data_IF_674374522279
#
_entry.id   IF_674374522279
#
_cell.length_a   1.000
_cell.length_b   1.000
_cell.length_c   1.000
_cell.angle_alpha   90.00
_cell.angle_beta   90.00
_cell.angle_gamma   90.00
#
_symmetry.space_group_name_H-M   'P 1'
#
loop_
_entity.id
_entity.type
_entity.pdbx_description
1 polymer ?
#
# COMPACT_ATOMS: atom_id res chain seq x y z
N UNK A 1 29.62 -4.03 13.34
CA UNK A 1 28.43 -3.09 14.35
C UNK A 1 27.42 -2.52 12.56
N UNK A 2 26.45 -3.52 12.33
CA UNK A 2 25.52 -3.49 11.27
C UNK A 2 25.20 -1.73 11.97
N UNK A 3 24.32 -1.00 11.04
CA UNK A 3 23.49 0.12 11.24
C UNK A 3 21.69 -0.70 11.64
N UNK A 4 21.76 -0.60 13.31
CA UNK A 4 20.69 -1.00 13.72
C UNK A 4 19.48 0.32 13.65
N UNK A 5 18.72 0.19 12.59
CA UNK A 5 17.34 1.01 12.30
C UNK A 5 16.86 1.82 13.92
N UNK A 6 16.94 3.07 13.73
CA UNK A 6 16.35 3.41 14.96
C UNK A 6 14.88 4.27 13.97
N UNK A 7 13.34 3.53 14.11
CA UNK A 7 12.65 4.47 13.94
C UNK A 7 11.86 5.29 14.06
N UNK A 8 12.69 6.27 15.29
CA UNK A 8 12.35 7.26 15.59
C UNK A 8 11.84 8.85 14.76
N UNK A 9 12.37 8.70 13.41
CA UNK A 9 12.50 9.76 12.82
C UNK A 9 12.59 9.29 11.27
N UNK A 10 12.22 9.32 10.23
CA UNK A 10 12.63 9.58 8.82
C UNK A 10 14.26 9.86 8.44
N UNK A 11 14.30 11.17 9.42
CA UNK A 11 16.06 11.58 9.37
C UNK A 11 17.28 10.30 9.61
N UNK A 12 16.61 10.06 10.65
CA UNK A 12 17.18 8.75 11.31
C UNK A 12 17.65 7.38 10.39
N UNK A 13 16.11 7.41 9.25
CA UNK A 13 16.35 5.98 8.59
C UNK A 13 17.27 6.68 6.87
N UNK A 14 17.03 7.73 6.86
CA UNK A 14 17.94 8.18 5.90
C UNK A 14 19.97 8.67 6.20
N UNK A 15 20.11 9.18 6.83
CA UNK A 15 21.41 8.51 7.47
C UNK A 15 21.76 6.86 7.68
N UNK A 16 21.20 6.30 8.18
CA UNK A 16 21.33 4.88 8.46
C UNK A 16 21.61 4.22 6.66
N UNK A 17 20.59 5.00 5.51
CA UNK A 17 20.94 4.64 3.91
C UNK A 17 22.22 5.08 3.67
N UNK A 18 22.40 6.37 3.80
CA UNK A 18 23.50 6.95 3.82
C UNK A 18 25.06 6.53 4.49
N UNK A 19 24.75 6.08 5.32
CA UNK A 19 26.07 5.52 6.32
C UNK A 19 26.47 4.34 5.84
N UNK A 20 25.57 3.36 5.42
CA UNK A 20 25.41 2.00 4.58
C UNK A 20 25.18 1.57 3.16
N UNK A 21 24.89 2.97 2.69
CA UNK A 21 25.58 3.06 1.07
C UNK A 21 24.43 1.99 0.13
N UNK A 22 23.33 1.47 1.33
CA UNK A 22 22.20 0.59 1.00
C UNK A 22 20.91 1.17 0.63
N UNK A 23 19.35 0.96 -0.08
CA UNK A 23 18.81 1.50 -0.21
C UNK A 23 17.75 0.88 1.34
N UNK A 24 17.20 2.25 1.82
CA UNK A 24 16.36 1.77 2.78
C UNK A 24 15.65 0.49 2.67
N UNK A 25 14.68 0.17 1.45
CA UNK A 25 14.28 -0.97 1.52
C UNK A 25 15.21 -2.03 1.55
N UNK A 26 16.33 -2.46 1.05
CA UNK A 26 17.16 -3.42 1.42
C UNK A 26 17.38 -3.66 3.01
N UNK A 27 18.41 -2.57 3.70
CA UNK A 27 17.92 -2.84 5.24
C UNK A 27 17.30 -2.70 5.64
N UNK A 28 15.62 -2.76 5.31
CA UNK A 28 14.62 -3.26 6.29
C UNK A 28 14.65 -4.75 6.09
N UNK A 29 14.55 -5.11 5.24
CA UNK A 29 14.65 -6.67 4.49
C UNK A 29 15.52 -7.09 5.54
N UNK A 30 16.63 -7.10 5.65
CA UNK A 30 17.55 -7.17 6.27
C UNK A 30 17.37 -7.81 7.90
N UNK A 31 16.71 -6.07 8.25
CA UNK A 31 16.73 -6.29 10.07
C UNK A 31 15.18 -7.21 10.02
N UNK A 32 14.35 -7.14 9.14
CA UNK A 32 12.81 -7.59 9.32
C UNK A 32 13.24 -9.70 9.63
N UNK A 33 14.30 -9.52 8.67
CA UNK A 33 14.94 -10.93 8.19
C UNK A 33 15.65 -11.43 9.56
N UNK A 34 16.38 -10.60 10.16
CA UNK A 34 17.29 -10.78 11.54
C UNK A 34 16.21 -11.09 12.61
N UNK A 35 15.10 -10.46 12.86
CA UNK A 35 14.04 -9.85 14.02
C UNK A 35 13.45 -11.50 13.96
N UNK A 36 13.13 -11.98 12.76
CA UNK A 36 12.03 -12.91 12.27
C UNK A 36 12.84 -14.31 12.48
N UNK A 37 13.84 -13.92 12.74
CA UNK A 37 15.16 -15.37 11.95
C UNK A 37 14.90 -16.37 11.15
N UNK A 38 14.24 -15.54 9.62
CA UNK A 38 14.10 -16.05 8.76
C UNK A 38 15.18 -15.44 7.45
N UNK A 39 14.95 -15.91 6.41
CA UNK A 39 15.78 -15.75 5.18
C UNK A 39 15.46 -14.22 4.77
N UNK A 40 16.15 -13.49 3.98
CA UNK A 40 15.79 -12.17 3.14
C UNK A 40 14.67 -13.06 2.34
N UNK A 41 15.31 -14.02 1.62
CA UNK A 41 14.16 -14.58 0.38
C UNK A 41 12.79 -14.45 1.09
N UNK A 42 12.69 -15.59 2.27
CA UNK A 42 11.33 -15.81 2.80
C UNK A 42 10.46 -14.43 3.37
N UNK A 43 11.20 -13.48 3.87
CA UNK A 43 10.47 -12.41 4.46
C UNK A 43 10.60 -11.40 3.15
N UNK A 44 10.49 -11.74 1.86
CA UNK A 44 10.75 -10.97 0.93
C UNK A 44 9.50 -11.52 -0.42
N UNK A 45 9.49 -13.07 0.10
CA UNK A 45 8.33 -13.41 -0.38
C UNK A 45 7.02 -13.54 -0.11
N UNK A 46 6.95 -13.41 1.52
CA UNK A 46 5.98 -12.56 2.36
C UNK A 46 5.44 -11.32 1.52
N UNK A 47 6.00 -10.79 1.77
CA UNK A 47 5.98 -9.51 1.26
C UNK A 47 5.26 -9.43 -0.09
N UNK A 48 5.92 -9.75 -1.70
CA UNK A 48 5.84 -10.50 -2.23
C UNK A 48 4.02 -10.79 -2.51
N UNK A 49 3.78 -11.76 -1.96
CA UNK A 49 2.22 -12.18 -1.43
C UNK A 49 1.28 -11.08 -1.08
N UNK A 50 1.47 -10.41 -0.31
CA UNK A 50 1.22 -9.26 0.47
C UNK A 50 0.42 -8.14 -1.15
N UNK A 51 1.79 -8.00 -1.93
CA UNK A 51 1.75 -7.56 -2.79
C UNK A 51 0.53 -7.72 -3.50
N UNK A 52 0.75 -9.48 -4.15
CA UNK A 52 -0.28 -10.08 -5.31
C UNK A 52 -1.73 -9.85 -4.63
N UNK A 53 -1.84 -10.09 -3.22
CA UNK A 53 -3.40 -9.60 -2.83
C UNK A 53 -3.44 -8.21 -2.94
N UNK A 54 -3.00 -7.51 -2.94
CA UNK A 54 -3.18 -6.02 -3.48
C UNK A 54 -3.56 -6.57 -5.24
N UNK A 55 -3.22 -6.74 -5.78
CA UNK A 55 -3.00 -6.23 -7.28
C UNK A 55 -4.66 -7.38 -7.30
N UNK A 56 -4.64 -8.79 -6.77
CA UNK A 56 -6.14 -9.24 -6.66
C UNK A 56 -7.20 -8.87 -6.16
N UNK A 57 -7.22 -7.91 -5.81
CA UNK A 57 -8.45 -6.80 -4.99
C UNK A 57 -9.02 -5.88 -6.32
N UNK A 58 -7.91 -5.81 -7.41
CA UNK A 58 -8.51 -4.94 -8.25
C UNK A 58 -10.18 -5.15 -9.15
N UNK A 59 -9.89 -6.40 -9.96
CA UNK A 59 -10.75 -6.89 -10.55
C UNK A 59 -12.14 -7.32 -9.40
N UNK A 60 -12.07 -8.04 -8.55
CA UNK A 60 -13.50 -8.20 -7.81
C UNK A 60 -13.99 -6.95 -7.18
N UNK A 61 -13.34 -6.05 -7.37
CA UNK A 61 -13.48 -4.71 -6.31
C UNK A 61 -13.92 -3.67 -7.58
N UNK A 62 -13.69 -3.77 -9.09
CA UNK A 62 -14.49 -3.09 -9.82
C UNK A 62 -15.75 -4.13 -10.61
N UNK A 63 -16.39 -4.65 -9.87
CA UNK A 63 -17.17 -5.99 -10.32
C UNK A 63 -18.50 -4.45 -10.29
N UNK A 64 -19.31 -4.89 -11.74
CA UNK A 64 -20.42 -3.78 -11.64
C UNK A 64 -21.58 -3.77 -10.43
N UNK A 65 -21.55 -5.55 -9.94
CA UNK A 65 -22.85 -5.72 -9.46
C UNK A 65 -22.16 -6.03 -8.23
N UNK A 66 -21.12 -5.39 -7.09
CA UNK A 66 -20.34 -5.59 -5.71
C UNK A 66 -21.02 -4.83 -5.65
N UNK A 67 -21.48 -5.27 -4.15
CA UNK A 67 -22.29 -4.50 -3.30
C UNK A 67 -21.52 -4.86 -1.74
N UNK A 68 -21.15 -3.68 -1.17
CA UNK A 68 -21.41 -3.56 0.35
C UNK A 68 -21.94 -4.32 1.53
N UNK A 69 -21.53 -4.99 2.08
CA UNK A 69 -22.86 -5.85 3.64
C UNK A 69 -23.92 -4.84 3.94
N UNK A 70 -23.34 -3.80 4.09
CA UNK A 70 -25.08 -2.83 4.20
C UNK A 70 -25.96 -2.54 2.53
N UNK A 71 -25.48 -2.94 1.70
CA UNK A 71 -26.14 -2.32 0.47
C UNK A 71 -26.40 -0.66 0.42
N UNK A 72 -25.75 -0.21 0.89
CA UNK A 72 -25.31 1.42 0.66
C UNK A 72 -24.61 1.84 -0.22
N UNK A 73 -23.15 1.39 -0.01
CA UNK A 73 -21.88 1.25 -1.26
C UNK A 73 -22.18 -0.02 -2.63
N UNK A 74 -21.06 0.69 -3.62
CA UNK A 74 -20.83 -0.23 -4.26
C UNK A 74 -21.47 0.28 -5.99
N UNK A 75 -20.20 0.05 -6.55
CA UNK A 75 -19.88 0.48 -7.93
C UNK A 75 -19.32 1.47 -8.55
N UNK A 76 -18.75 2.51 -7.59
CA UNK A 76 -18.29 3.74 -8.30
C UNK A 76 -16.96 3.25 -8.51
N UNK A 77 -16.44 1.80 -8.46
CA UNK A 77 -15.21 1.02 -8.90
C UNK A 77 -15.25 1.53 -10.25
N UNK A 78 -16.20 0.24 -10.67
CA UNK A 78 -16.36 0.32 -12.58
C UNK A 78 -16.55 1.20 -12.63
N UNK A 79 -17.21 1.94 -12.45
CA UNK A 79 -18.20 3.66 -13.22
C UNK A 79 -16.70 4.41 -13.33
N UNK A 80 -15.99 4.45 -12.19
CA UNK A 80 -14.67 5.40 -12.53
C UNK A 80 -13.80 4.45 -13.09
N UNK A 81 -13.51 2.96 -13.31
CA UNK A 81 -12.27 2.77 -14.11
C UNK A 81 -13.01 2.54 -15.83
N UNK A 82 -14.24 2.26 -15.97
CA UNK A 82 -14.89 2.74 -17.44
C UNK A 82 -14.68 4.24 -17.47
N UNK A 83 -14.98 5.24 -16.83
CA UNK A 83 -14.72 6.48 -17.79
C UNK A 83 -13.07 7.21 -18.14
N UNK A 84 -12.10 5.90 -17.09
CA UNK A 84 -10.37 5.69 -17.08
C UNK A 84 -10.37 5.65 -18.20
N UNK A 85 -10.52 4.40 -18.54
CA UNK A 85 -10.89 3.37 -19.74
C UNK A 85 -11.14 3.98 -20.86
N UNK A 86 -12.24 5.21 -20.97
CA UNK A 86 -12.44 5.04 -22.12
C UNK A 86 -11.56 7.13 -22.73
N UNK A 87 -11.21 7.43 -22.03
CA UNK A 87 -10.17 8.43 -22.31
C UNK A 87 -11.66 9.77 -21.56
N UNK A 88 -12.34 9.77 -21.04
CA UNK A 88 -13.23 10.95 -20.47
C UNK A 88 -12.91 11.42 -19.10
N UNK A 89 -11.80 10.95 -18.41
CA UNK A 89 -11.03 11.42 -16.95
C UNK A 89 -10.94 13.23 -16.99
N UNK A 90 -11.73 13.61 -16.12
CA UNK A 90 -10.95 14.73 -16.17
C UNK A 90 -9.28 15.52 -15.87
N UNK A 91 -9.27 14.46 -15.22
CA UNK A 91 -7.97 14.13 -14.36
C UNK A 91 -6.78 13.48 -14.97
N UNK A 92 -6.58 13.23 -16.35
CA UNK A 92 -6.16 11.96 -16.99
C UNK A 92 -6.17 10.77 -16.87
N UNK A 93 -5.38 9.81 -17.77
CA UNK A 93 -5.12 8.64 -17.11
C UNK A 93 -4.38 8.12 -16.00
N UNK A 94 -3.79 8.87 -15.67
CA UNK A 94 -2.91 8.27 -14.31
C UNK A 94 -3.39 8.30 -12.88
N UNK A 95 -4.01 10.05 -12.84
CA UNK A 95 -5.03 10.21 -11.77
C UNK A 95 -6.70 9.12 -11.69
N UNK A 96 -6.98 9.02 -12.38
CA UNK A 96 -8.31 8.07 -12.75
C UNK A 96 -8.06 6.36 -12.50
N UNK A 97 -6.73 6.36 -13.19
CA UNK A 97 -6.23 4.95 -12.85
C UNK A 97 -6.12 4.69 -11.10
N UNK A 98 -5.12 5.49 -10.43
CA UNK A 98 -5.03 5.70 -8.93
C UNK A 98 -6.25 6.15 -8.19
N UNK A 99 -7.66 6.56 -8.95
CA UNK A 99 -8.96 6.41 -8.00
C UNK A 99 -9.54 5.34 -8.01
N UNK A 100 -9.64 4.94 -9.36
CA UNK A 100 -10.44 3.90 -9.76
C UNK A 100 -10.15 2.23 -9.00
N UNK A 101 -8.63 2.24 -8.73
CA UNK A 101 -7.90 1.04 -8.07
C UNK A 101 -8.21 1.62 -6.67
N UNK A 102 -8.33 2.74 -6.12
CA UNK A 102 -8.47 2.79 -4.55
C UNK A 102 -10.26 2.21 -4.32
N UNK A 103 -10.77 3.22 -5.21
CA UNK A 103 -12.29 2.57 -4.81
C UNK A 103 -12.30 1.33 -4.94
N UNK A 104 -11.83 0.30 -5.83
CA UNK A 104 -11.91 -1.22 -5.67
C UNK A 104 -11.43 -1.78 -4.94
N UNK A 105 -10.37 -1.39 -4.26
CA UNK A 105 -10.01 -2.29 -2.63
C UNK A 105 -11.09 -1.83 -1.60
N UNK A 106 -11.35 -0.45 -1.47
CA UNK A 106 -12.42 0.04 -0.76
C UNK A 106 -13.50 -0.65 -0.66
N UNK A 107 -14.32 -0.44 -2.12
CA UNK A 107 -15.46 -1.01 -1.94
C UNK A 107 -15.45 -2.96 -1.62
N UNK A 108 -14.01 -3.45 -2.42
CA UNK A 108 -14.05 -4.73 -1.88
C UNK A 108 -13.95 -5.16 -0.91
N UNK A 109 -13.07 -4.59 -0.05
CA UNK A 109 -13.03 -4.22 1.99
C UNK A 109 -14.88 -4.50 2.35
N UNK A 110 -15.48 -3.43 2.03
CA UNK A 110 -16.80 -2.91 2.63
C UNK A 110 -18.02 -4.29 1.99
N UNK A 111 -17.21 -5.20 0.80
CA UNK A 111 -18.34 -6.17 1.10
C UNK A 111 -17.28 -7.62 1.42
N UNK A 112 -16.46 -7.54 2.73
CA UNK A 112 -16.15 -8.42 3.05
C UNK A 112 -15.15 -9.33 2.27
N UNK A 113 -14.70 -8.75 1.49
CA UNK A 113 -13.45 -9.39 0.35
C UNK A 113 -12.20 -9.29 0.92
N UNK A 114 -11.71 -10.08 0.73
CA UNK A 114 -9.90 -10.12 0.92
C UNK A 114 -8.81 -8.91 0.48
N UNK A 115 -8.35 -8.46 1.58
CA UNK A 115 -7.88 -6.95 1.36
C UNK A 115 -6.73 -7.07 2.13
N UNK A 116 -5.53 -6.45 1.83
CA UNK A 116 -5.00 -6.24 2.84
C UNK A 116 -4.64 -4.73 3.42
N UNK A 117 -4.63 -4.80 4.87
CA UNK A 117 -4.60 -3.67 5.78
C UNK A 117 -3.32 -2.61 5.55
N UNK A 118 -3.56 -1.67 5.21
CA UNK A 118 -2.00 -0.85 5.08
C UNK A 118 -2.23 0.37 5.66
N UNK A 119 -1.89 1.50 6.73
CA UNK A 119 -1.67 0.41 8.31
C UNK A 119 -2.99 -0.20 8.21
N UNK A 120 -4.60 0.16 7.72
CA UNK A 120 -5.62 0.03 8.20
C UNK A 120 -6.60 -0.86 7.64
N UNK A 121 -7.79 -1.41 7.64
CA UNK A 121 -8.59 -1.82 6.65
C UNK A 121 -9.49 -0.69 5.93
N UNK A 122 -9.51 0.80 7.09
CA UNK A 122 -10.01 2.05 6.59
C UNK A 122 -9.00 2.64 5.15
N UNK A 123 -7.82 2.27 5.66
CA UNK A 123 -6.85 2.96 4.13
C UNK A 123 -6.62 2.41 3.13
N UNK A 124 -6.99 1.16 3.06
CA UNK A 124 -6.71 -0.09 2.40
C UNK A 124 -6.21 0.10 1.13
N UNK A 125 -6.72 1.20 0.23
CA UNK A 125 -6.90 0.75 -0.88
C UNK A 125 -5.78 2.68 -1.36
N UNK A 126 -4.73 2.73 -0.77
CA UNK A 126 -4.01 4.19 -0.53
C UNK A 126 -2.84 3.46 -1.34
N UNK A 127 -2.38 2.37 -0.65
CA UNK A 127 -0.75 1.91 -1.22
C UNK A 127 -0.91 1.21 -2.69
N UNK A 128 -1.99 0.14 -2.37
CA UNK A 128 -2.13 -0.54 -3.85
C UNK A 128 -3.03 0.80 -5.18
N UNK A 129 -3.43 1.22 -5.19
CA UNK A 129 -3.59 2.62 -5.94
C UNK A 129 -2.43 3.08 -6.14
N UNK A 130 -1.31 3.55 -5.60
CA UNK A 130 -0.59 3.97 -5.97
C UNK A 130 0.86 3.85 -6.50
N UNK A 131 0.73 1.94 -5.90
CA UNK A 131 1.72 0.93 -6.77
C UNK A 131 1.48 0.53 -7.79
N UNK A 132 0.49 -0.08 -7.77
CA UNK A 132 -0.38 -0.72 -8.98
C UNK A 132 -0.68 0.20 -9.95
N UNK A 133 -0.44 1.71 -10.18
CA UNK A 133 -0.98 2.32 -11.37
C UNK A 133 0.65 3.16 -11.76
N UNK A 134 1.40 3.23 -10.59
CA UNK A 134 2.65 3.57 -10.84
C UNK A 134 3.84 2.54 -11.77
N UNK A 135 3.33 1.22 -11.50
CA UNK A 135 3.80 -0.23 -12.26
C UNK A 135 2.85 -0.09 -13.83
N UNK A 136 1.60 0.27 -13.89
CA UNK A 136 0.93 -0.13 -15.13
C UNK A 136 1.83 1.44 -16.15
N UNK A 137 2.01 2.37 -15.32
CA UNK A 137 2.22 3.62 -16.39
C UNK A 137 3.59 3.93 -16.91
N UNK A 138 4.42 3.33 -15.28
CA UNK A 138 5.72 3.27 -15.56
C UNK A 138 6.24 2.18 -16.54
N UNK A 139 6.07 0.83 -16.31
CA UNK A 139 6.25 -0.64 -16.53
C UNK A 139 7.44 -1.19 -15.31
N UNK A 140 6.80 -0.87 -14.02
CA UNK A 140 7.82 -0.58 -12.65
C UNK A 140 8.51 -2.21 -12.84
N UNK A 141 9.12 -2.73 -12.81
CA UNK A 141 9.28 -4.40 -12.07
C UNK A 141 8.64 -4.81 -11.03
N UNK A 142 7.92 -5.94 -10.76
CA UNK A 142 6.77 -6.18 -9.82
C UNK A 142 7.96 -6.01 -8.38
N UNK A 143 9.52 -6.92 -8.81
CA UNK A 143 10.29 -6.87 -7.07
C UNK A 143 10.67 -5.63 -6.83
N UNK A 144 10.52 -4.36 -7.75
CA UNK A 144 10.45 -2.94 -7.32
C UNK A 144 9.72 -2.28 -6.76
N UNK A 145 8.60 -2.60 -6.59
CA UNK A 145 6.89 -2.77 -6.43
C UNK A 145 7.06 -3.04 -4.96
N UNK A 146 6.91 -4.89 -4.72
CA UNK A 146 7.22 -5.27 -3.77
C UNK A 146 8.72 -4.13 -2.78
N UNK A 147 9.56 -4.17 -2.88
CA UNK A 147 10.78 -3.64 -2.74
C UNK A 147 10.54 -2.70 -1.57
N UNK A 148 9.64 -1.78 -2.46
CA UNK A 148 9.10 -0.26 -2.05
C UNK A 148 8.52 -0.37 -1.07
N UNK A 149 7.62 -1.38 -0.70
CA UNK A 149 6.61 -1.60 0.31
C UNK A 149 7.47 -1.97 1.51
N UNK A 150 8.40 -2.50 1.42
CA UNK A 150 9.86 -2.33 3.12
C UNK A 150 10.02 -0.84 3.15
N UNK A 151 10.13 0.32 2.29
CA UNK A 151 10.28 1.64 2.67
C UNK A 151 9.18 2.03 3.33
N UNK A 152 8.01 2.05 2.41
CA UNK A 152 6.81 2.10 2.88
C UNK A 152 6.66 1.74 4.90
N UNK A 153 7.08 0.18 4.99
CA UNK A 153 6.76 -0.25 5.73
C UNK A 153 7.88 0.63 7.45
N UNK A 154 8.93 0.95 6.43
CA UNK A 154 9.82 1.88 7.69
C UNK A 154 9.11 3.31 7.89
N UNK A 155 8.55 3.83 6.66
CA UNK A 155 7.85 5.23 7.00
C UNK A 155 7.00 5.23 8.33
N UNK A 156 5.84 4.08 7.82
CA UNK A 156 5.09 3.38 8.56
C UNK A 156 5.12 3.26 9.68
N UNK A 157 6.20 2.61 10.51
CA UNK A 157 7.13 2.51 12.00
C UNK A 157 7.01 3.54 12.67
N UNK A 158 7.73 4.53 11.92
CA UNK A 158 8.18 6.00 12.46
C UNK A 158 6.83 6.44 12.54
N UNK A 159 5.73 6.23 11.86
CA UNK A 159 4.69 7.05 12.12
C UNK A 159 4.30 6.45 13.36
N UNK A 160 3.98 5.24 13.30
CA UNK A 160 3.37 4.28 14.51
C UNK A 160 4.19 5.00 15.94
N UNK A 161 5.58 4.98 15.61
CA UNK A 161 5.82 5.52 16.77
C UNK A 161 5.79 6.70 17.67
N UNK A 162 5.60 7.69 16.83
CA UNK A 162 5.14 9.10 16.86
C UNK A 162 3.93 9.72 16.98
N UNK A 163 2.65 9.01 16.12
CA UNK A 163 1.20 9.29 16.38
C UNK A 163 0.43 7.92 16.45
N UNK A 164 -0.66 7.94 16.73
CA UNK A 164 -1.80 7.05 16.64
C UNK A 164 -2.01 6.59 14.50
N UNK A 165 -2.53 5.20 14.80
CA UNK A 165 -2.74 4.93 13.38
C UNK A 165 -4.23 4.60 13.62
N UNK A 166 -4.84 4.41 14.72
CA UNK A 166 -5.89 4.20 15.14
C UNK A 166 -7.23 5.37 14.34
N UNK A 167 -8.33 4.93 14.00
CA UNK A 167 -9.32 5.95 13.59
C UNK A 167 -10.27 5.76 14.02
N UNK A 168 -10.26 4.93 15.58
CA UNK A 168 -10.95 4.78 16.73
C UNK A 168 -10.64 6.23 17.53
N UNK A 169 -8.73 6.78 17.21
CA UNK A 169 -8.75 7.06 18.63
C UNK A 169 -8.08 8.73 17.66
N UNK A 170 -7.84 9.12 16.88
CA UNK A 170 -7.59 9.80 15.27
C UNK A 170 -8.32 10.61 14.27
N UNK A 171 -9.43 9.53 14.11
CA UNK A 171 -10.48 9.54 12.79
C UNK A 171 -9.68 9.03 12.12
N UNK A 172 -11.26 8.97 10.42
CA UNK A 172 -10.28 8.83 9.35
C UNK A 172 -8.78 8.83 8.99
N UNK A 173 -8.89 10.14 9.51
CA UNK A 173 -7.34 11.20 9.02
C UNK A 173 -5.95 10.29 9.56
N UNK A 174 -5.68 9.96 10.84
CA UNK A 174 -4.95 8.65 11.08
C UNK A 174 -4.63 7.55 9.93
N UNK A 175 -5.62 6.68 10.16
CA UNK A 175 -5.70 5.83 8.98
C UNK A 175 -5.06 6.41 7.47
N UNK A 176 -5.80 7.59 7.26
CA UNK A 176 -5.40 7.66 5.33
C UNK A 176 -4.10 8.31 5.71
N UNK A 177 -4.10 9.59 6.52
CA UNK A 177 -2.52 10.08 6.49
C UNK A 177 -1.52 9.01 6.61
N UNK A 178 -1.63 8.35 7.30
CA UNK A 178 -0.44 7.09 7.90
C UNK A 178 -0.12 6.35 6.50
N UNK A 179 -1.35 6.34 5.39
CA UNK A 179 -1.23 5.62 4.24
C UNK A 179 -0.52 5.86 3.14
N UNK A 180 -1.13 7.49 2.90
CA UNK A 180 -0.39 8.48 2.29
C UNK A 180 0.93 9.22 2.39
#
# INVERSE_FOLDING_TARGET
>A
MEPEFNYSSVASIVAAAEKSGLPISAIVLRQQAEQMEQTEESVYEHMRRHYQVMAECIEPGCSKDLKSTSGLTGGSAYKMRRISENGKSLTGSFLSGALYRALAVSELNAAMGRIVAAPTAGSCGILPAALLTMQAEKQIPERDCVMSLFTASAVGMVIANNASLAGAQGGCQAECGSAA
#
